data_IF_496919545771
#
_entry.id   IF_496919545771
#
_cell.length_a   1.000
_cell.length_b   1.000
_cell.length_c   1.000
_cell.angle_alpha   90.00
_cell.angle_beta   90.00
_cell.angle_gamma   90.00
#
_symmetry.space_group_name_H-M   'P 1'
#
loop_
_entity.id
_entity.type
_entity.pdbx_description
1 polymer ?
#
# COMPACT_ATOMS: atom_id res chain seq x y z
N UNK A 1 -9.86 12.62 4.30
CA UNK A 1 -9.67 11.04 3.92
C UNK A 1 -10.18 10.56 4.89
N UNK A 2 -10.52 9.23 5.22
CA UNK A 2 -11.30 8.48 6.16
C UNK A 2 -9.42 7.52 6.77
N UNK A 3 -8.89 7.84 7.97
CA UNK A 3 -7.93 7.00 8.56
C UNK A 3 -7.88 5.28 7.98
N UNK A 4 -6.94 4.63 7.33
CA UNK A 4 -6.78 3.29 7.32
C UNK A 4 -7.07 2.96 8.56
N UNK A 5 -7.84 1.73 9.24
CA UNK A 5 -7.67 1.24 10.44
C UNK A 5 -6.07 -0.04 10.29
N UNK A 6 -5.46 0.28 11.82
CA UNK A 6 -4.99 -0.38 11.93
C UNK A 6 -4.90 -1.96 11.92
N UNK A 7 -5.02 -2.28 11.24
CA UNK A 7 -5.18 -4.69 11.17
C UNK A 7 -4.54 -5.08 10.28
N UNK A 8 -4.72 -6.08 10.25
CA UNK A 8 -4.16 -7.22 9.07
C UNK A 8 -5.10 -6.50 7.60
N UNK A 9 -5.74 -6.44 7.74
CA UNK A 9 -6.20 -5.57 6.30
C UNK A 9 -5.46 -4.24 5.73
N UNK A 10 -4.47 -3.44 6.07
CA UNK A 10 -4.22 -2.17 5.99
C UNK A 10 -3.78 -1.91 4.69
N UNK A 11 -2.94 -3.36 4.31
CA UNK A 11 -1.93 -3.50 3.16
C UNK A 11 -3.38 -3.31 2.00
N UNK A 12 -4.31 -4.67 1.60
CA UNK A 12 -5.20 -4.13 1.42
C UNK A 12 -5.81 -3.04 1.15
N UNK A 13 -6.25 -2.70 2.04
CA UNK A 13 -7.38 -1.17 2.51
C UNK A 13 -6.66 0.05 1.90
N UNK A 14 -5.23 0.08 1.86
CA UNK A 14 -4.48 0.96 0.99
C UNK A 14 -4.50 0.61 -0.05
N UNK A 15 -4.15 -0.31 -0.80
CA UNK A 15 -4.87 -0.50 -2.48
C UNK A 15 -6.43 -0.20 -2.80
N UNK A 16 -6.88 -0.57 -1.91
CA UNK A 16 -8.67 0.04 -2.53
C UNK A 16 -8.93 1.11 -2.53
N UNK A 17 -8.03 2.14 -1.62
CA UNK A 17 -8.07 3.50 -1.51
C UNK A 17 -7.60 3.93 -2.64
N UNK A 18 -6.04 3.50 -2.96
CA UNK A 18 -5.38 4.01 -4.27
C UNK A 18 -6.00 3.56 -5.61
N UNK A 19 -7.15 2.53 -5.74
CA UNK A 19 -7.50 2.14 -7.03
C UNK A 19 -8.91 2.83 -6.91
N UNK A 20 -9.93 2.91 -6.10
CA UNK A 20 -11.28 3.30 -5.98
C UNK A 20 -11.55 4.45 -5.05
N UNK A 21 -10.45 5.09 -4.47
CA UNK A 21 -10.99 5.83 -3.07
C UNK A 21 -12.02 5.48 -2.43
N UNK A 22 -12.00 4.41 -1.76
CA UNK A 22 -12.90 3.83 -1.33
C UNK A 22 -12.15 1.86 -0.82
N UNK A 23 -11.64 2.67 0.68
CA UNK A 23 -11.01 1.42 1.49
C UNK A 23 -12.26 -0.46 1.32
N UNK A 24 -13.36 -0.02 1.64
CA UNK A 24 -14.65 -1.43 1.84
C UNK A 24 -14.09 -2.19 1.10
N UNK A 25 -13.62 -2.01 -0.23
CA UNK A 25 -13.34 -2.88 -1.45
C UNK A 25 -12.29 -4.10 -1.19
N UNK A 26 -11.43 -3.83 -0.02
CA UNK A 26 -10.01 -4.50 0.66
C UNK A 26 -10.27 -5.99 0.36
N UNK A 27 -11.56 -6.53 0.18
CA UNK A 27 -11.42 -8.40 0.55
C UNK A 27 -11.62 -8.12 -0.54
N UNK A 28 -12.19 -7.79 -2.25
CA UNK A 28 -12.05 -7.87 -3.18
C UNK A 28 -11.18 -7.63 -3.93
N UNK A 29 -10.14 -6.83 -3.57
CA UNK A 29 -8.77 -6.60 -4.07
C UNK A 29 -7.70 -7.78 -3.48
N UNK A 30 -8.20 -8.33 -2.19
CA UNK A 30 -7.36 -9.40 -1.83
C UNK A 30 -7.37 -10.63 -2.48
N UNK A 31 -9.26 -10.77 -3.05
CA UNK A 31 -9.33 -12.21 -3.55
C UNK A 31 -9.30 -11.97 -5.31
N UNK A 32 -8.92 -11.04 -5.78
CA UNK A 32 -8.50 -10.51 -7.06
C UNK A 32 -7.00 -10.98 -7.16
N UNK A 33 -6.22 -10.51 -6.12
CA UNK A 33 -4.87 -10.72 -5.84
C UNK A 33 -4.32 -12.38 -5.90
N UNK A 34 -5.08 -13.11 -5.36
CA UNK A 34 -5.43 -14.51 -4.64
C UNK A 34 -5.76 -15.30 -6.08
N UNK A 35 -7.00 -14.94 -6.82
CA UNK A 35 -7.06 -15.53 -8.05
C UNK A 35 -6.01 -15.29 -9.34
N UNK A 36 -5.74 -14.24 -9.01
CA UNK A 36 -4.41 -13.78 -10.04
C UNK A 36 -3.30 -14.77 -10.02
N UNK A 37 -2.78 -14.93 -8.72
CA UNK A 37 -1.79 -16.03 -8.11
C UNK A 37 -1.69 -16.94 -8.50
N UNK A 38 -3.08 -17.88 -8.48
CA UNK A 38 -3.52 -19.29 -8.60
C UNK A 38 -3.50 -19.43 -10.52
N UNK A 39 -3.53 -18.24 -11.22
CA UNK A 39 -3.77 -18.10 -12.17
C UNK A 39 -1.81 -18.07 -13.36
N UNK A 40 -1.28 -17.70 -12.33
CA UNK A 40 -0.37 -17.49 -12.32
C UNK A 40 1.03 -18.17 -11.50
N UNK A 41 0.96 -19.54 -11.34
CA UNK A 41 1.84 -20.22 -10.35
C UNK A 41 3.21 -20.39 -10.51
N UNK A 42 4.09 -20.31 -11.69
CA UNK A 42 5.17 -20.39 -12.08
C UNK A 42 5.80 -18.75 -11.44
N UNK A 43 5.16 -17.35 -11.55
CA UNK A 43 5.30 -16.40 -10.65
C UNK A 43 5.27 -16.62 -9.46
N UNK A 44 4.38 -17.07 -8.97
CA UNK A 44 4.29 -17.04 -7.61
C UNK A 44 5.71 -17.84 -6.45
N UNK A 45 5.67 -18.88 -7.44
CA UNK A 45 6.67 -19.77 -7.28
C UNK A 45 8.03 -19.61 -7.23
N UNK A 46 8.51 -18.15 -7.99
CA UNK A 46 9.59 -17.29 -7.86
C UNK A 46 9.67 -16.86 -7.04
N UNK A 47 8.68 -16.08 -6.22
CA UNK A 47 8.62 -15.15 -5.15
C UNK A 47 8.23 -15.63 -3.98
N UNK A 48 8.38 -16.83 -3.57
CA UNK A 48 8.01 -18.09 -2.58
C UNK A 48 9.34 -18.53 -2.27
N UNK A 49 9.60 -18.51 -1.26
CA UNK A 49 11.39 -19.29 -0.48
C UNK A 49 10.84 -20.94 -0.67
N UNK A 50 9.43 -21.38 -0.78
CA UNK A 50 9.24 -22.69 -0.95
C UNK A 50 8.27 -22.82 -1.63
N UNK A 51 8.44 -23.53 -3.14
CA UNK A 51 7.50 -23.98 -4.56
C UNK A 51 6.78 -24.68 -3.90
N UNK A 52 6.78 -25.48 -3.16
CA UNK A 52 5.90 -26.83 -2.11
C UNK A 52 4.84 -26.03 -1.57
N UNK A 53 4.42 -24.66 -1.47
CA UNK A 53 3.77 -24.32 -0.70
C UNK A 53 2.52 -23.08 -1.42
N UNK A 54 2.86 -23.41 -2.43
CA UNK A 54 1.60 -22.53 -3.28
C UNK A 54 -0.26 -22.74 -3.28
N UNK A 55 -0.39 -23.94 -2.09
CA UNK A 55 -1.76 -24.03 -2.32
C UNK A 55 -1.90 -23.60 -0.62
N UNK A 56 -1.00 -23.86 0.30
CA UNK A 56 -1.54 -23.40 1.39
C UNK A 56 -1.32 -21.63 1.82
N UNK A 57 -0.03 -21.27 0.71
CA UNK A 57 -0.15 -19.75 0.74
C UNK A 57 -1.03 -19.00 0.27
N UNK A 58 -2.14 -19.44 -0.98
CA UNK A 58 -3.18 -19.20 -1.69
C UNK A 58 -4.12 -19.15 -0.20
N UNK A 59 -4.61 -20.18 0.48
CA UNK A 59 -5.43 -20.83 1.49
C UNK A 59 -5.33 -19.62 2.50
N UNK A 60 -3.74 -19.55 2.81
CA UNK A 60 -3.70 -17.97 3.91
C UNK A 60 -3.94 -17.12 3.22
N UNK A 61 -3.66 -16.57 1.79
CA UNK A 61 -3.82 -15.38 1.86
C UNK A 61 -5.37 -14.79 2.03
N UNK A 62 -6.55 -16.10 1.40
CA UNK A 62 -7.92 -15.69 1.40
C UNK A 62 -8.92 -15.26 2.99
N UNK A 63 -7.80 -15.47 3.74
CA UNK A 63 -8.36 -15.35 5.28
C UNK A 63 -8.30 -14.03 5.51
N UNK A 64 -9.55 -13.95 6.34
CA UNK A 64 -9.86 -12.36 6.51
C UNK A 64 -8.57 -11.77 7.67
N UNK A 65 -8.36 -12.77 8.59
CA UNK A 65 -6.45 -12.14 9.16
C UNK A 65 -5.36 -12.17 9.14
N UNK A 66 -5.35 -12.38 7.82
CA UNK A 66 -4.00 -12.87 7.35
C UNK A 66 -3.77 -11.56 6.90
N UNK A 67 -2.46 -10.82 6.97
CA UNK A 67 -1.10 -9.79 6.47
C UNK A 67 -1.18 -9.69 5.29
N UNK A 68 -1.28 -8.99 4.25
CA UNK A 68 -0.42 -9.23 2.99
C UNK A 68 1.20 -8.90 3.29
N UNK A 69 1.88 -9.57 2.27
CA UNK A 69 3.23 -9.32 2.65
C UNK A 69 3.69 -8.61 1.24
N UNK A 70 4.97 -8.45 0.92
CA UNK A 70 5.58 -8.14 0.29
C UNK A 70 5.47 -8.86 -1.52
N UNK A 71 5.40 -10.42 -1.40
CA UNK A 71 4.24 -11.16 -2.59
C UNK A 71 3.15 -10.32 -3.07
N UNK A 72 2.25 -10.00 -1.77
CA UNK A 72 0.92 -9.37 -1.79
C UNK A 72 0.95 -7.81 -2.99
N UNK A 73 1.86 -6.83 -2.86
CA UNK A 73 2.55 -5.71 -3.25
C UNK A 73 3.06 -6.08 -4.68
N UNK A 74 4.00 -6.88 -4.61
CA UNK A 74 4.30 -7.35 -6.08
C UNK A 74 3.43 -7.29 -7.21
N UNK A 75 2.30 -8.84 -6.83
CA UNK A 75 1.21 -9.48 -7.02
C UNK A 75 -0.19 -7.97 -7.90
N UNK A 76 0.35 -7.26 -6.59
CA UNK A 76 -0.53 -6.09 -6.84
C UNK A 76 -0.23 -4.81 -7.97
N UNK A 77 1.28 -5.27 -8.45
CA UNK A 77 1.76 -4.34 -9.22
C UNK A 77 1.65 -4.61 -10.44
N UNK A 78 1.72 -6.21 -10.58
CA UNK A 78 1.58 -7.01 -11.86
C UNK A 78 -0.23 -7.08 -12.62
N UNK A 79 -0.85 -7.48 -11.44
CA UNK A 79 -2.43 -7.08 -11.78
C UNK A 79 -3.00 -6.10 -12.37
N UNK A 80 -2.59 -4.68 -11.32
CA UNK A 80 -3.06 -4.09 -11.89
C UNK A 80 -2.14 -2.98 -12.79
N UNK A 81 -0.99 -3.08 -13.26
CA UNK A 81 -0.10 -2.81 -13.95
C UNK A 81 0.05 -1.45 -13.56
N UNK A 82 0.28 -0.99 -12.14
CA UNK A 82 0.97 0.05 -11.29
C UNK A 82 2.04 0.00 -10.84
N UNK A 83 2.75 1.17 -11.20
CA UNK A 83 3.98 1.35 -9.98
C UNK A 83 3.21 1.23 -8.48
N UNK A 84 3.85 0.99 -7.22
CA UNK A 84 3.71 0.96 -6.11
C UNK A 84 5.00 1.72 -5.51
N UNK A 85 4.72 2.86 -5.24
CA UNK A 85 5.61 3.69 -4.29
C UNK A 85 5.32 3.28 -2.93
N UNK A 86 6.11 2.94 -2.07
CA UNK A 86 5.98 2.61 -0.58
C UNK A 86 7.13 3.88 -0.03
N UNK A 87 6.47 4.92 0.96
CA UNK A 87 7.07 5.79 1.77
C UNK A 87 7.46 5.16 3.15
N UNK A 88 8.48 4.85 3.30
CA UNK A 88 8.51 3.84 4.31
C UNK A 88 8.89 5.43 6.06
N UNK A 89 7.68 5.75 6.54
CA UNK A 89 7.48 6.28 8.04
C UNK A 89 7.79 6.02 9.30
N UNK A 90 8.64 4.64 9.19
CA UNK A 90 8.29 4.31 10.78
C UNK A 90 10.11 4.37 11.15
N UNK A 91 9.99 4.43 12.59
CA UNK A 91 11.01 4.44 13.27
C UNK A 91 12.17 3.85 12.96
N UNK A 92 13.28 4.11 13.70
CA UNK A 92 14.38 3.03 12.89
C UNK A 92 14.87 1.72 14.37
N UNK A 93 15.58 1.19 14.06
CA UNK A 93 15.37 -0.15 15.27
C UNK A 93 16.40 0.53 16.51
N UNK A 94 16.67 1.99 16.66
CA UNK A 94 17.51 2.36 17.53
C UNK A 94 16.82 3.67 18.19
N UNK A 95 15.30 3.60 17.56
CA UNK A 95 14.05 4.54 18.24
C UNK A 95 14.48 6.10 18.04
N UNK A 96 15.41 5.86 16.89
CA UNK A 96 15.77 7.78 16.42
C UNK A 96 15.28 7.57 14.93
N UNK A 97 14.17 8.57 14.85
CA UNK A 97 13.75 9.14 13.65
C UNK A 97 14.80 8.60 12.38
N UNK A 98 14.31 7.67 11.20
CA UNK A 98 15.38 7.22 9.98
C UNK A 98 14.33 8.69 9.42
N UNK A 99 15.37 9.10 8.45
CA UNK A 99 14.70 9.99 7.07
C UNK A 99 14.30 8.61 6.43
N UNK A 100 12.50 9.42 5.80
CA UNK A 100 12.01 8.25 5.10
C UNK A 100 12.64 8.27 3.13
N UNK A 101 12.51 6.48 3.68
CA UNK A 101 13.23 6.19 2.49
C UNK A 101 11.78 5.81 1.76
N UNK A 102 11.76 5.81 0.45
CA UNK A 102 11.57 5.02 -1.14
C UNK A 102 11.66 3.92 -1.15
N UNK A 103 10.86 2.95 -1.73
CA UNK A 103 11.08 1.72 -2.54
C UNK A 103 9.65 1.95 -3.40
N UNK A 104 10.62 1.49 -4.43
CA UNK A 104 9.25 1.49 -5.85
C UNK A 104 9.24 -0.08 -6.24
N UNK A 105 8.10 -0.75 -6.27
CA UNK A 105 7.74 -1.73 -6.53
C UNK A 105 7.26 -1.63 -8.39
N UNK A 106 7.87 -2.03 -9.31
CA UNK A 106 7.55 -2.10 -10.58
C UNK A 106 6.80 -3.26 -11.55
N UNK A 107 6.02 -3.45 -12.10
CA UNK A 107 5.47 -4.76 -12.85
C UNK A 107 6.22 -4.87 -14.10
N UNK A 108 6.61 -6.09 -13.88
CA UNK A 108 7.33 -6.94 -15.08
C UNK A 108 7.31 -6.87 -16.76
N UNK A 109 5.75 -6.14 -16.64
CA UNK A 109 5.83 -5.85 -18.10
C UNK A 109 4.54 -4.37 -18.24
N UNK A 110 5.35 -3.45 -18.63
CA UNK A 110 4.83 -1.84 -18.52
C UNK A 110 4.02 -1.76 -20.18
N UNK A 111 2.59 -1.81 -19.99
CA UNK A 111 1.72 -1.28 -21.25
C UNK A 111 1.33 0.04 -21.42
N UNK A 112 2.42 0.92 -21.91
CA UNK A 112 1.99 2.29 -22.17
C UNK A 112 3.77 2.96 -22.29
N UNK A 113 3.28 4.71 -22.58
CA UNK A 113 3.82 5.49 -22.59
C UNK A 113 4.16 6.32 -20.93
N UNK A 114 3.21 5.76 -20.11
CA UNK A 114 3.53 6.55 -18.66
C UNK A 114 2.40 5.67 -17.64
N UNK A 115 3.43 4.84 -16.95
CA UNK A 115 2.75 4.04 -16.11
C UNK A 115 2.23 4.69 -14.36
N UNK A 116 0.61 4.39 -14.12
CA UNK A 116 0.10 4.97 -13.37
C UNK A 116 1.14 4.01 -12.28
N UNK A 117 0.45 5.14 -11.04
CA UNK A 117 1.27 5.09 -9.75
C UNK A 117 0.24 5.05 -8.71
N UNK A 118 0.23 4.18 -7.20
CA UNK A 118 0.16 3.89 -6.17
C UNK A 118 1.03 4.35 -5.35
N UNK A 119 0.58 4.95 -4.42
CA UNK A 119 1.33 5.92 -3.36
C UNK A 119 0.87 5.18 -2.35
N UNK A 120 1.63 4.58 -1.23
CA UNK A 120 1.50 4.00 -0.06
C UNK A 120 2.38 4.51 1.26
N UNK A 121 1.92 4.38 1.99
CA UNK A 121 3.04 4.72 3.17
C UNK A 121 3.26 3.67 4.16
N UNK A 122 4.07 3.26 4.99
CA UNK A 122 3.97 2.12 5.84
C UNK A 122 5.23 2.30 6.48
N UNK A 123 4.75 2.26 8.28
CA UNK A 123 5.28 2.25 9.23
C UNK A 123 6.06 1.09 10.28
N UNK A 124 6.10 0.28 9.49
CA UNK A 124 6.85 -1.14 9.67
C UNK A 124 5.57 -2.16 10.16
N UNK A 125 4.44 -1.68 10.48
CA UNK A 125 3.34 -2.36 11.11
C UNK A 125 2.03 -2.03 10.16
N UNK A 126 1.83 -1.16 9.51
CA UNK A 126 0.46 -0.73 9.05
C UNK A 126 0.59 0.38 7.89
N UNK A 127 -0.29 -0.03 6.68
CA UNK A 127 -0.36 0.59 5.36
C UNK A 127 -1.16 1.63 5.66
N UNK A 128 -0.53 2.79 4.90
CA UNK A 128 -1.60 4.18 4.70
C UNK A 128 -1.89 4.49 3.39
N UNK A 129 -2.17 5.01 2.88
CA UNK A 129 -2.62 5.76 1.61
C UNK A 129 -2.26 6.79 1.32
N UNK A 130 -1.65 7.61 0.46
CA UNK A 130 -0.78 8.52 0.14
C UNK A 130 -1.78 9.22 -1.26
N UNK A 131 -2.13 10.73 -0.94
CA UNK A 131 -2.39 11.14 -2.14
C UNK A 131 -1.05 12.45 -2.84
N UNK A 132 -0.86 12.25 -3.85
CA UNK A 132 0.17 13.05 -4.41
C UNK A 132 -0.85 15.04 -4.37
N UNK A 133 -0.44 15.68 -3.58
CA UNK A 133 -0.55 16.92 -2.81
C UNK A 133 0.29 17.85 -4.01
N UNK A 134 0.11 18.40 -5.32
CA UNK A 134 0.54 19.83 -5.62
C UNK A 134 1.47 20.67 -4.38
N UNK A 135 2.41 20.97 -4.36
CA UNK A 135 2.95 21.84 -3.50
C UNK A 135 2.11 23.28 -3.44
N UNK A 136 2.08 23.90 -4.55
CA UNK A 136 0.63 25.06 -4.01
C UNK A 136 0.11 24.65 -3.00
N UNK A 137 -1.13 23.47 -3.06
CA UNK A 137 -2.08 23.11 -2.39
C UNK A 137 -1.84 22.76 -1.36
N UNK A 138 -0.48 22.11 -0.82
CA UNK A 138 0.09 21.83 0.73
C UNK A 138 0.75 22.93 1.13
N UNK A 139 1.24 24.30 0.80
CA UNK A 139 1.39 25.28 1.51
C UNK A 139 0.20 26.13 1.56
N UNK A 140 -0.73 26.11 1.12
CA UNK A 140 -2.29 26.59 1.56
C UNK A 140 -2.91 25.55 2.25
N UNK A 141 -3.09 24.78 2.48
CA UNK A 141 -3.52 23.56 3.44
C UNK A 141 -2.53 23.90 4.75
N UNK A 142 -0.91 23.74 4.80
CA UNK A 142 -0.71 24.28 6.58
C UNK A 142 -0.56 25.74 6.59
N UNK A 143 -1.13 26.48 5.84
CA UNK A 143 -1.61 28.05 6.09
C UNK A 143 -2.73 27.70 6.82
N UNK A 144 -3.75 27.40 6.48
CA UNK A 144 -4.81 27.03 7.09
C UNK A 144 -4.97 26.28 8.57
N UNK A 145 -3.98 25.12 8.49
CA UNK A 145 -3.70 24.51 9.50
C UNK A 145 -3.41 25.06 11.06
N UNK A 146 -2.14 26.44 10.82
CA UNK A 146 -1.38 27.45 11.47
C UNK A 146 -2.35 28.30 11.99
N UNK A 147 -3.35 28.82 11.19
CA UNK A 147 -4.18 29.43 11.64
C UNK A 147 -5.18 29.21 12.36
N UNK A 148 -6.10 27.74 12.39
CA UNK A 148 -6.90 27.18 13.28
C UNK A 148 -6.12 26.95 14.77
N UNK A 149 -4.78 26.64 14.43
CA UNK A 149 -4.22 25.99 15.96
C UNK A 149 -4.17 27.28 16.39
N UNK A 150 -3.82 28.72 15.81
CA UNK A 150 -3.13 30.01 16.56
C UNK A 150 -4.71 30.42 17.26
N UNK A 151 -5.98 30.12 16.46
CA UNK A 151 -7.16 30.67 16.84
C UNK A 151 -7.31 29.67 18.17
N UNK A 152 -7.36 28.71 18.30
CA UNK A 152 -7.64 27.56 19.51
C UNK A 152 -6.43 28.05 20.83
N UNK A 153 -5.63 28.27 20.24
CA UNK A 153 -4.53 28.95 21.58
C UNK A 153 -5.17 30.01 22.27
N UNK A 154 -5.95 30.92 21.49
CA UNK A 154 -6.64 32.20 21.98
C UNK A 154 -7.64 32.29 22.23
N UNK A 155 -8.50 30.91 22.60
CA UNK A 155 -9.46 30.91 23.33
C UNK A 155 -9.34 29.83 24.64
#
# INVERSE_FOLDING_TARGET
KTKIPKNALSQFRAISDQLFHDMSRSQEVRLSLANWMEMHPNWLQNHLKDACQIDMYLQHLTKKTTRGDDVCLQAAAELYEMKIIIVWVGKGREGGDKDPYLFEIVPSKLSGIEVPRMILSYDGKHYGSLEFVPEKEAEKKKKEEEKKKEEEKKK
#
